data_IF_453041600071
#
_entry.id   IF_453041600071
#
_cell.length_a   1.000
_cell.length_b   1.000
_cell.length_c   1.000
_cell.angle_alpha   90.00
_cell.angle_beta   90.00
_cell.angle_gamma   90.00
#
_symmetry.space_group_name_H-M   'P 1'
#
loop_
_entity.id
_entity.type
_entity.pdbx_description
1 polymer ?
#
# COMPACT_ATOMS: atom_id res chain seq x y z
N UNK A 1 10.67 -9.44 -44.33
CA UNK A 1 9.86 -9.01 -45.36
C UNK A 1 9.20 -6.98 -45.06
N UNK A 2 8.79 -6.41 -45.58
CA UNK A 2 8.10 -5.53 -45.28
C UNK A 2 6.43 -5.63 -44.44
N UNK A 3 6.21 -7.22 -44.77
CA UNK A 3 5.51 -7.52 -43.80
C UNK A 3 5.52 -7.84 -42.49
N UNK A 4 6.21 -8.29 -42.14
CA UNK A 4 7.45 -8.96 -40.82
C UNK A 4 7.16 -7.44 -40.12
N UNK A 5 7.77 -6.39 -41.02
CA UNK A 5 8.20 -5.55 -39.56
C UNK A 5 6.98 -4.38 -39.43
N UNK A 6 5.90 -4.92 -40.21
CA UNK A 6 4.21 -4.53 -39.85
C UNK A 6 3.60 -5.29 -39.49
N UNK A 7 4.00 -6.65 -39.04
CA UNK A 7 3.62 -7.11 -37.92
C UNK A 7 4.07 -6.86 -36.47
N UNK A 8 4.71 -5.82 -36.11
CA UNK A 8 5.45 -5.44 -35.15
C UNK A 8 4.56 -3.81 -34.66
N UNK A 9 3.16 -3.99 -34.92
CA UNK A 9 2.46 -2.86 -34.48
C UNK A 9 2.37 -2.87 -33.08
N UNK A 10 2.27 -1.28 -32.55
CA UNK A 10 2.82 -0.84 -31.39
C UNK A 10 2.63 -1.53 -29.95
N UNK A 11 1.38 -2.19 -29.57
CA UNK A 11 0.75 -3.00 -29.08
C UNK A 11 1.75 -4.48 -28.99
N UNK A 12 1.46 -5.11 -29.87
CA UNK A 12 2.27 -6.18 -29.96
C UNK A 12 4.17 -6.55 -29.46
N UNK A 13 4.49 -5.52 -29.78
CA UNK A 13 6.36 -4.96 -29.38
C UNK A 13 6.04 -5.19 -27.80
N UNK A 14 5.33 -4.74 -27.21
CA UNK A 14 5.06 -5.01 -25.63
C UNK A 14 5.21 -5.93 -25.19
N UNK A 15 4.69 -7.37 -25.58
CA UNK A 15 4.06 -8.40 -25.66
C UNK A 15 5.61 -9.01 -24.67
N UNK A 16 6.77 -8.99 -24.72
CA UNK A 16 7.65 -9.29 -24.53
C UNK A 16 8.42 -8.30 -23.02
N UNK A 17 7.63 -7.39 -22.94
CA UNK A 17 8.20 -6.08 -21.95
C UNK A 17 7.40 -6.25 -20.51
N UNK A 18 5.98 -6.76 -21.13
CA UNK A 18 4.83 -6.15 -19.85
C UNK A 18 5.44 -7.20 -18.68
N UNK A 19 5.84 -8.92 -18.81
CA UNK A 19 5.77 -9.57 -17.65
C UNK A 19 7.49 -9.53 -17.06
N UNK A 20 7.95 -8.37 -17.56
CA UNK A 20 9.36 -8.40 -17.31
C UNK A 20 9.50 -7.84 -15.83
N UNK A 21 10.32 -8.33 -14.50
CA UNK A 21 10.19 -8.05 -13.12
C UNK A 21 10.61 -6.47 -13.49
N UNK A 22 9.75 -5.28 -12.95
CA UNK A 22 10.30 -4.11 -13.13
C UNK A 22 11.42 -3.59 -12.07
N UNK A 23 12.23 -2.50 -12.45
CA UNK A 23 13.43 -2.09 -12.06
C UNK A 23 13.28 -2.05 -9.87
N UNK A 24 12.13 -1.62 -9.68
CA UNK A 24 11.49 -1.70 -8.27
C UNK A 24 10.68 -2.65 -7.79
N UNK A 25 11.12 -3.76 -8.11
CA UNK A 25 9.93 -4.99 -7.95
C UNK A 25 9.54 -5.13 -6.48
N UNK A 26 10.93 -4.76 -5.42
CA UNK A 26 10.95 -5.09 -3.87
C UNK A 26 9.26 -4.08 -3.59
N UNK A 27 9.56 -2.78 -3.71
CA UNK A 27 8.99 -1.60 -3.19
C UNK A 27 7.58 -1.81 -3.81
N UNK A 28 7.37 -2.14 -5.38
CA UNK A 28 5.59 -2.62 -5.98
C UNK A 28 5.25 -3.93 -4.94
N UNK A 29 5.97 -4.54 -4.73
CA UNK A 29 5.09 -5.62 -3.87
C UNK A 29 5.13 -5.47 -2.89
N UNK A 30 5.67 -4.19 -1.87
CA UNK A 30 5.18 -3.72 -0.63
C UNK A 30 3.95 -2.37 -0.70
N UNK A 31 3.88 -1.88 -1.92
CA UNK A 31 2.45 -0.67 -1.97
C UNK A 31 1.63 -2.01 -2.61
N UNK A 32 1.50 -2.92 -2.97
CA UNK A 32 0.48 -4.06 -3.42
C UNK A 32 0.09 -4.23 -2.33
N UNK A 33 0.56 -4.91 -1.38
CA UNK A 33 0.36 -5.94 -0.06
C UNK A 33 -0.04 -4.22 0.75
N UNK A 34 0.36 -3.59 0.86
CA UNK A 34 -0.18 -2.54 1.79
C UNK A 34 -1.49 -1.48 1.20
N UNK A 35 -1.63 -1.87 0.00
CA UNK A 35 -2.75 -1.62 -0.77
C UNK A 35 -3.92 -2.36 -0.44
N UNK A 36 -3.65 -3.56 -0.52
CA UNK A 36 -4.44 -5.15 -0.33
C UNK A 36 -4.89 -4.66 1.57
N UNK A 37 -4.39 -4.22 2.61
CA UNK A 37 -4.60 -4.09 3.56
C UNK A 37 -5.43 -2.74 4.01
N UNK A 38 -5.09 -1.73 3.39
CA UNK A 38 -5.72 -0.81 3.28
C UNK A 38 -7.01 -0.83 2.35
N UNK A 39 -7.12 -1.48 1.31
CA UNK A 39 -8.44 -1.61 0.91
C UNK A 39 -9.43 -2.74 1.63
N UNK A 40 -9.29 -3.71 2.53
CA UNK A 40 -9.49 -4.75 2.87
C UNK A 40 -10.20 -4.12 4.81
N UNK A 41 -9.02 -3.45 4.91
CA UNK A 41 -9.52 -2.62 6.01
C UNK A 41 -10.05 -1.83 6.05
N UNK A 42 -10.97 -0.83 4.83
CA UNK A 42 -11.93 0.46 4.46
C UNK A 42 -12.94 -0.50 4.11
N UNK A 43 -13.20 -1.60 3.01
CA UNK A 43 -14.07 -2.38 2.72
C UNK A 43 -14.90 -3.36 4.01
N UNK A 44 -14.10 -3.64 4.88
CA UNK A 44 -14.78 -4.49 6.28
C UNK A 44 -15.24 -3.25 7.42
N UNK A 45 -14.61 -2.36 7.45
CA UNK A 45 -15.18 -0.87 8.26
C UNK A 45 -16.36 -0.61 7.55
N UNK A 46 -16.83 -0.23 6.22
CA UNK A 46 -17.91 -0.02 5.55
C UNK A 46 -18.96 -0.93 5.76
N UNK A 47 -18.45 -1.94 5.87
CA UNK A 47 -19.62 -3.56 5.81
C UNK A 47 -20.36 -3.13 7.30
N UNK A 48 -19.33 -3.13 8.55
CA UNK A 48 -19.74 -3.06 10.29
C UNK A 48 -20.56 -1.18 9.94
N UNK A 49 -19.99 -0.29 9.57
CA UNK A 49 -20.91 0.78 9.27
C UNK A 49 -22.69 0.72 8.64
N UNK A 50 -22.31 0.39 7.91
CA UNK A 50 -24.03 0.08 7.16
C UNK A 50 -24.64 -0.71 8.10
N UNK A 51 -24.12 -2.15 8.56
CA UNK A 51 -25.14 -2.89 9.30
C UNK A 51 -25.15 -2.45 10.79
N UNK A 52 -25.01 -0.53 10.95
CA UNK A 52 -24.82 0.19 12.33
C UNK A 52 -24.04 -0.66 13.72
N UNK A 53 -23.19 -1.64 13.20
CA UNK A 53 -21.85 -2.21 14.51
C UNK A 53 -21.34 -0.79 14.87
N UNK A 54 -20.94 0.52 13.55
CA UNK A 54 -20.01 0.83 14.05
C UNK A 54 -20.55 2.21 13.65
N UNK A 55 -20.75 3.64 15.09
CA UNK A 55 -21.61 4.35 14.55
C UNK A 55 -20.44 5.51 14.70
N UNK A 56 -20.53 6.55 13.97
CA UNK A 56 -19.71 7.63 13.63
C UNK A 56 -19.83 8.61 14.80
N UNK A 57 -20.61 8.54 15.75
CA UNK A 57 -20.97 8.90 16.76
C UNK A 57 -20.12 8.41 17.75
N UNK A 58 -19.60 7.29 18.08
CA UNK A 58 -18.72 6.57 19.05
C UNK A 58 -17.50 6.39 17.94
N UNK A 59 -16.53 7.77 17.94
CA UNK A 59 -15.29 8.26 17.63
C UNK A 59 -13.99 7.45 17.92
N UNK A 60 -14.41 6.93 19.22
CA UNK A 60 -13.36 6.28 19.81
C UNK A 60 -13.37 4.57 19.54
N UNK A 61 -14.38 3.90 19.80
CA UNK A 61 -15.17 2.49 18.93
C UNK A 61 -14.56 2.37 17.85
N UNK A 62 -15.14 3.12 16.74
CA UNK A 62 -14.44 3.21 15.57
C UNK A 62 -12.88 3.18 15.36
N UNK A 63 -12.18 4.20 15.71
CA UNK A 63 -10.78 4.39 15.07
C UNK A 63 -10.04 2.97 16.65
N UNK A 64 -10.63 2.75 17.38
CA UNK A 64 -9.81 1.07 17.45
C UNK A 64 -10.13 -0.03 16.73
N UNK A 65 -11.77 -0.01 16.21
CA UNK A 65 -11.69 -0.92 15.52
C UNK A 65 -10.89 -1.07 13.93
N UNK A 66 -10.84 0.00 13.55
CA UNK A 66 -9.98 0.29 12.32
C UNK A 66 -8.76 0.03 12.53
N UNK A 67 -8.29 -0.21 13.60
CA UNK A 67 -6.90 -0.01 13.92
C UNK A 67 -6.92 -1.45 14.31
N UNK A 68 -8.01 -2.89 14.85
CA UNK A 68 -7.68 -3.94 15.08
C UNK A 68 -7.94 -4.39 13.66
N UNK A 69 -8.88 -4.14 12.69
CA UNK A 69 -8.98 -4.41 11.16
C UNK A 69 -7.78 -4.13 10.90
N UNK A 70 -6.93 -3.20 10.88
CA UNK A 70 -5.76 -2.93 9.78
C UNK A 70 -4.41 -3.99 10.33
N UNK A 71 -4.61 -4.27 11.72
CA UNK A 71 -3.75 -5.37 12.42
C UNK A 71 -4.05 -7.12 11.29
N UNK A 72 -5.40 -7.16 11.57
CA UNK A 72 -5.20 -8.31 10.98
C UNK A 72 -5.47 -8.32 9.43
N UNK A 73 -5.61 -7.56 9.00
CA UNK A 73 -5.79 -7.46 7.01
C UNK A 73 -4.24 -7.50 7.37
N UNK A 74 -2.62 -7.54 7.89
CA UNK A 74 -1.72 -7.86 7.73
C UNK A 74 -1.24 -8.98 7.25
N UNK A 75 -1.81 -10.40 7.49
CA UNK A 75 -1.99 -11.41 7.23
C UNK A 75 -2.11 -11.51 5.24
N UNK A 76 -3.75 -10.61 4.74
CA UNK A 76 -3.15 -10.45 3.32
C UNK A 76 -2.77 -9.76 2.66
N UNK A 77 -1.80 -8.66 3.64
CA UNK A 77 -0.98 -7.83 2.87
C UNK A 77 0.64 -8.40 2.96
N UNK A 78 0.41 -9.40 3.51
CA UNK A 78 1.84 -10.43 3.33
C UNK A 78 1.59 -11.27 2.62
N UNK A 79 0.48 -11.92 2.10
CA UNK A 79 0.50 -12.89 1.26
C UNK A 79 0.02 -12.37 -0.09
N UNK A 80 -0.41 -10.75 0.12
CA UNK A 80 0.06 -10.44 -1.41
C UNK A 80 1.16 -10.01 -2.13
N UNK A 81 1.87 -9.06 -0.83
CA UNK A 81 2.77 -8.65 -1.31
C UNK A 81 4.03 -9.88 -2.00
N UNK A 82 3.81 -10.81 -1.40
CA UNK A 82 5.12 -12.35 -1.53
C UNK A 82 4.87 -13.31 -2.65
N UNK A 83 3.22 -13.11 -2.99
CA UNK A 83 2.52 -13.63 -3.88
C UNK A 83 3.41 -12.87 -5.36
N UNK A 84 2.85 -11.47 -5.46
CA UNK A 84 3.38 -10.75 -6.58
C UNK A 84 4.90 -10.93 -6.82
N UNK A 85 5.88 -10.70 -5.74
CA UNK A 85 6.96 -11.05 -5.01
C UNK A 85 7.71 -12.49 -6.04
N UNK A 86 7.20 -13.09 -5.70
CA UNK A 86 7.32 -14.82 -6.37
C UNK A 86 6.83 -14.64 -7.68
N UNK A 87 5.90 -13.59 -8.41
CA UNK A 87 5.31 -13.63 -9.97
C UNK A 87 7.23 -12.71 -10.44
N UNK A 88 7.43 -12.39 -9.58
CA UNK A 88 8.73 -11.54 -10.42
C UNK A 88 9.91 -12.21 -10.04
N UNK A 89 9.89 -13.51 -9.52
CA UNK A 89 11.36 -14.37 -9.72
C UNK A 89 11.80 -13.87 -8.38
N UNK A 90 11.95 -13.43 -7.48
CA UNK A 90 12.35 -13.19 -6.31
C UNK A 90 12.34 -14.43 -5.30
N UNK A 91 13.42 -14.59 -4.29
CA UNK A 91 13.65 -15.55 -4.18
C UNK A 91 13.08 -15.32 -1.97
N UNK A 92 13.99 -14.00 -1.83
CA UNK A 92 13.90 -13.50 -0.62
C UNK A 92 12.47 -13.25 -0.02
N UNK A 93 11.63 -14.19 0.40
CA UNK A 93 10.60 -13.75 0.75
C UNK A 93 10.30 -13.04 2.55
N UNK A 94 11.00 -13.61 2.96
CA UNK A 94 11.45 -12.87 4.38
C UNK A 94 11.92 -11.45 4.54
N UNK A 95 12.56 -10.83 3.30
CA UNK A 95 12.97 -9.38 3.19
C UNK A 95 12.13 -8.69 2.33
N UNK A 96 10.87 -9.49 1.49
CA UNK A 96 9.98 -8.63 1.44
C UNK A 96 8.80 -8.36 2.80
N UNK A 97 8.50 -9.35 3.29
CA UNK A 97 7.31 -9.93 4.56
C UNK A 97 7.84 -8.81 5.39
N UNK A 98 9.58 -8.66 5.76
CA UNK A 98 10.11 -8.00 6.84
C UNK A 98 9.63 -6.30 6.18
N UNK A 99 9.87 -5.98 4.45
CA UNK A 99 9.55 -4.70 4.34
C UNK A 99 8.22 -4.00 4.28
N UNK A 100 7.63 -5.54 3.99
CA UNK A 100 5.68 -4.88 4.26
C UNK A 100 5.39 -4.60 5.87
N UNK A 101 6.02 -5.29 6.54
CA UNK A 101 5.64 -5.09 8.07
C UNK A 101 6.22 -3.81 8.39
N UNK A 102 7.41 -3.37 7.91
CA UNK A 102 8.19 -2.10 8.28
C UNK A 102 8.03 -0.67 7.59
N UNK A 103 7.71 -1.05 6.36
CA UNK A 103 8.29 0.61 5.54
C UNK A 103 7.06 1.65 5.85
N UNK A 104 5.68 1.16 5.62
CA UNK A 104 4.79 2.37 5.76
C UNK A 104 4.31 2.15 7.35
N UNK A 105 4.15 1.25 8.31
CA UNK A 105 3.92 1.20 10.02
C UNK A 105 4.59 2.16 10.53
N UNK A 106 6.59 2.37 10.04
CA UNK A 106 7.23 2.70 10.93
C UNK A 106 7.14 4.35 9.85
N UNK A 107 6.81 4.70 8.91
CA UNK A 107 6.90 6.06 8.45
C UNK A 107 5.79 6.70 8.74
N UNK A 108 4.05 5.80 9.17
CA UNK A 108 3.16 6.51 10.06
C UNK A 108 3.35 6.84 11.49
N UNK A 109 4.18 5.63 11.81
CA UNK A 109 4.77 6.03 13.19
C UNK A 109 5.51 6.93 14.03
N UNK A 110 6.56 7.33 13.18
CA UNK A 110 7.45 8.36 13.17
C UNK A 110 6.64 9.40 13.38
N UNK A 111 5.81 9.90 12.47
CA UNK A 111 5.28 10.89 12.06
C UNK A 111 4.24 11.02 13.25
N UNK A 112 3.25 10.13 13.97
CA UNK A 112 2.63 10.77 14.89
C UNK A 112 3.37 10.68 15.88
N UNK A 113 4.62 10.07 16.22
CA UNK A 113 5.41 10.07 17.60
C UNK A 113 6.01 11.97 17.43
N UNK A 114 6.30 12.26 16.57
CA UNK A 114 6.69 13.24 16.34
C UNK A 114 5.65 14.63 16.46
N UNK A 115 4.34 14.25 16.10
CA UNK A 115 2.75 15.09 16.05
C UNK A 115 2.56 15.09 17.83
N UNK A 116 2.70 13.53 18.21
CA UNK A 116 1.85 13.56 19.78
C UNK A 116 3.39 14.19 20.54
N UNK A 117 4.29 14.22 20.30
CA UNK A 117 5.60 14.95 21.21
C UNK A 117 4.97 16.44 21.41
N UNK A 118 5.08 17.11 19.91
CA UNK A 118 4.37 18.22 20.07
C UNK A 118 3.16 18.65 20.29
N UNK A 119 2.46 17.93 20.08
CA UNK A 119 0.61 18.03 21.47
C UNK A 119 1.12 18.03 22.58
N UNK A 120 2.03 17.29 23.14
CA UNK A 120 2.58 16.91 24.70
C UNK A 120 2.69 18.11 24.75
N UNK A 121 3.77 18.77 24.56
CA UNK A 121 4.75 19.94 24.63
C UNK A 121 3.66 21.33 24.79
N UNK A 122 2.48 20.76 24.12
CA UNK A 122 1.65 22.26 24.41
C UNK A 122 0.81 21.75 25.84
N UNK A 123 0.63 20.82 26.41
CA UNK A 123 0.13 20.19 27.56
C UNK A 123 -1.55 19.95 26.75
N UNK A 124 -1.72 19.41 25.63
CA UNK A 124 -3.17 19.43 25.50
C UNK A 124 -3.78 18.54 25.57
N UNK A 125 -5.07 18.29 26.25
CA UNK A 125 -5.25 16.58 26.70
C UNK A 125 -5.42 15.90 25.63
N UNK A 126 -5.45 16.48 23.87
CA UNK A 126 -5.35 15.49 22.62
C UNK A 126 -4.42 14.65 22.80
N UNK A 127 -3.14 15.22 23.66
CA UNK A 127 -2.10 13.99 23.17
C UNK A 127 -2.07 12.08 24.10
N UNK A 128 -1.96 11.25 22.79
CA UNK A 128 -2.02 10.14 23.39
C UNK A 128 -1.14 9.73 24.67
N UNK A 129 -1.75 8.59 25.73
CA UNK A 129 -0.78 8.86 26.72
C UNK A 129 0.03 7.44 26.37
N UNK A 130 1.13 7.73 27.28
CA UNK A 130 2.09 6.51 27.33
C UNK A 130 1.66 4.97 27.39
N UNK A 131 0.26 4.48 28.22
CA UNK A 131 0.26 3.30 28.14
C UNK A 131 -0.01 2.84 26.42
N UNK A 132 -1.27 3.80 25.98
CA UNK A 132 -2.10 3.56 24.81
C UNK A 132 -0.76 3.47 23.59
N UNK A 133 0.41 4.23 23.66
CA UNK A 133 2.24 4.43 23.04
C UNK A 133 2.48 3.25 22.98
N UNK A 134 2.65 2.29 24.22
CA UNK A 134 2.71 1.18 24.54
C UNK A 134 2.63 0.12 24.02
N UNK A 135 0.97 0.25 24.16
CA UNK A 135 0.03 -0.61 23.37
C UNK A 135 0.10 -0.88 21.99
N UNK A 136 -0.02 0.30 21.32
CA UNK A 136 0.16 0.48 19.42
C UNK A 136 1.85 -0.58 18.97
N UNK A 137 2.77 0.20 19.76
CA UNK A 137 4.04 -1.24 19.88
C UNK A 137 3.35 -2.14 19.84
N UNK A 138 3.65 -2.47 21.19
CA UNK A 138 3.10 -4.06 21.23
C UNK A 138 2.05 -4.80 20.13
N UNK A 139 0.85 -3.93 19.78
CA UNK A 139 0.19 -4.49 18.52
C UNK A 139 0.78 -4.72 17.27
N UNK A 140 1.70 -3.75 16.87
CA UNK A 140 2.44 -3.72 16.02
C UNK A 140 3.46 -4.86 16.19
N UNK A 141 4.48 -4.61 16.97
CA UNK A 141 5.91 -6.02 16.61
C UNK A 141 5.10 -7.37 17.17
N UNK A 142 4.11 -7.64 18.37
CA UNK A 142 3.46 -9.05 18.83
C UNK A 142 2.28 -9.24 17.90
N UNK A 143 1.73 -8.40 17.26
CA UNK A 143 0.57 -9.11 16.11
C UNK A 143 0.65 -8.85 15.10
N UNK A 144 0.79 -7.55 14.52
CA UNK A 144 1.00 -7.43 13.35
C UNK A 144 1.94 -7.85 12.13
N UNK A 145 3.75 -7.61 12.82
CA UNK A 145 4.44 -8.52 12.31
C UNK A 145 4.18 -9.61 11.88
N UNK A 146 4.36 -10.42 13.10
CA UNK A 146 3.88 -12.09 12.82
C UNK A 146 2.68 -12.14 11.94
N UNK A 147 1.79 -11.63 11.53
CA UNK A 147 0.87 -12.23 11.10
C UNK A 147 1.06 -11.73 9.58
N UNK A 148 1.56 -10.95 9.14
CA UNK A 148 2.04 -10.48 7.83
C UNK A 148 3.68 -11.39 7.41
N UNK A 149 4.07 -11.93 8.16
CA UNK A 149 4.83 -13.11 8.04
C UNK A 149 4.13 -14.43 7.86
N UNK A 150 3.35 -14.65 8.26
CA UNK A 150 2.33 -16.14 8.40
C UNK A 150 1.73 -15.58 6.81
N UNK A 151 0.99 -14.64 6.67
CA UNK A 151 0.31 -14.29 5.26
C UNK A 151 1.08 -14.38 4.46
N UNK A 152 2.88 -13.97 3.95
CA UNK A 152 4.31 -13.80 3.33
C UNK A 152 4.23 -15.34 3.01
N UNK A 153 4.23 -16.32 4.21
CA UNK A 153 4.78 -17.53 4.05
C UNK A 153 3.28 -18.51 3.15
N UNK A 154 2.87 -17.88 3.28
CA UNK A 154 1.13 -18.89 2.95
C UNK A 154 1.49 -18.59 1.45
N UNK A 155 1.67 -16.80 1.07
CA UNK A 155 1.42 -16.67 -0.24
C UNK A 155 2.73 -17.08 -1.17
N UNK A 156 3.88 -16.99 -0.48
CA UNK A 156 4.99 -17.49 -1.17
C UNK A 156 5.05 -19.16 -1.16
N UNK A 157 4.36 -20.16 -0.62
CA UNK A 157 4.56 -21.60 -0.61
C UNK A 157 3.36 -22.08 -1.88
N UNK A 158 2.39 -21.23 -2.66
CA UNK A 158 2.08 -21.47 -3.83
C UNK A 158 2.91 -21.12 -4.91
N UNK A 159 2.53 -22.06 -6.26
CA UNK A 159 3.38 -21.88 -7.20
C UNK A 159 2.93 -20.70 -8.36
N UNK A 160 4.41 -19.73 -8.53
CA UNK A 160 4.20 -18.54 -9.03
C UNK A 160 2.91 -19.09 -10.43
N UNK A 161 2.38 -18.41 -10.73
CA UNK A 161 1.41 -18.10 -12.40
C UNK A 161 2.80 -18.11 -13.43
N UNK A 162 2.23 -18.87 -14.31
CA UNK A 162 3.15 -18.96 -15.65
C UNK A 162 3.17 -17.70 -16.13
N UNK A 163 4.00 -17.13 -16.71
CA UNK A 163 3.91 -15.73 -17.87
C UNK A 163 3.12 -16.10 -18.95
N UNK A 164 1.52 -15.80 -19.29
CA UNK A 164 1.96 -16.21 -20.47
C UNK A 164 2.36 -16.23 -21.60
N UNK A 165 3.37 -15.41 -22.13
CA UNK A 165 4.58 -15.03 -23.13
C UNK A 165 5.61 -15.32 -21.96
N UNK A 166 7.11 -15.77 -23.14
CA UNK A 166 8.02 -15.56 -23.03
C UNK A 166 8.57 -14.06 -22.80
N UNK A 167 9.74 -13.87 -21.83
CA UNK A 167 10.01 -12.05 -21.19
C UNK A 167 11.46 -12.38 -22.06
N UNK A 168 11.66 -11.33 -22.37
CA UNK A 168 12.58 -10.52 -23.33
C UNK A 168 14.13 -10.29 -22.25
N UNK A 169 14.99 -10.73 -22.87
CA UNK A 169 16.25 -10.05 -21.87
C UNK A 169 16.50 -9.22 -21.58
N UNK A 170 16.83 -8.39 -22.85
CA UNK A 170 17.37 -6.97 -23.23
C UNK A 170 16.02 -6.34 -23.00
N UNK A 171 15.88 -5.06 -22.43
CA UNK A 171 15.15 -3.75 -22.22
C UNK A 171 14.86 -3.67 -24.04
N UNK A 172 13.98 -3.04 -24.66
CA UNK A 172 14.20 -2.25 -25.93
C UNK A 172 14.52 -0.65 -25.23
N UNK A 173 15.09 -0.34 -26.02
CA UNK A 173 15.30 1.43 -26.08
C UNK A 173 13.41 1.89 -26.28
N UNK A 174 13.94 2.94 -24.81
CA UNK A 174 12.26 3.54 -24.95
C UNK A 174 12.60 5.36 -25.82
N UNK A 175 11.91 5.34 -26.51
CA UNK A 175 12.03 6.69 -26.80
C UNK A 175 12.15 7.61 -26.25
N UNK A 176 12.39 8.92 -26.41
CA UNK A 176 12.59 10.32 -25.82
C UNK A 176 10.83 10.49 -25.65
N UNK A 177 11.07 10.98 -24.05
CA UNK A 177 9.78 11.41 -24.23
C UNK A 177 9.18 12.77 -23.61
N UNK A 178 8.32 13.03 -24.43
CA UNK A 178 8.29 14.68 -24.09
C UNK A 178 8.21 15.41 -22.70
N UNK A 179 9.01 16.34 -22.03
CA UNK A 179 9.01 17.26 -21.30
C UNK A 179 7.50 16.83 -20.03
N UNK A 180 6.11 16.80 -20.56
CA UNK A 180 5.38 16.67 -19.62
C UNK A 180 5.00 15.31 -19.43
N UNK A 181 5.40 14.57 -19.66
CA UNK A 181 5.32 13.42 -19.55
C UNK A 181 6.63 13.10 -18.55
N UNK A 182 7.59 13.28 -17.75
CA UNK A 182 8.23 13.40 -16.59
C UNK A 182 7.24 12.96 -15.76
N UNK A 183 7.79 11.89 -14.94
CA UNK A 183 7.21 11.51 -13.52
C UNK A 183 7.24 12.42 -12.71
N UNK A 184 8.08 13.35 -12.42
CA UNK A 184 8.06 14.24 -11.13
C UNK A 184 6.61 15.18 -11.91
N UNK A 185 6.70 15.55 -12.88
CA UNK A 185 5.42 16.85 -13.26
C UNK A 185 4.06 16.15 -13.53
N UNK A 186 3.98 14.90 -13.85
CA UNK A 186 2.68 13.84 -14.36
C UNK A 186 2.51 13.87 -12.73
N UNK A 187 3.36 13.76 -11.39
CA UNK A 187 2.55 13.48 -10.62
C UNK A 187 2.42 14.75 -9.50
N UNK A 188 2.65 15.48 -10.07
CA UNK A 188 2.30 17.40 -9.85
C UNK A 188 1.21 17.80 -10.08
N UNK A 189 1.32 17.57 -11.51
CA UNK A 189 -0.54 17.84 -12.46
C UNK A 189 -1.66 16.94 -12.13
N UNK A 190 -1.01 15.46 -12.30
CA UNK A 190 -1.77 14.17 -11.90
C UNK A 190 -2.69 14.57 -10.60
N UNK A 191 -1.90 14.95 -9.74
CA UNK A 191 -2.30 15.18 -8.28
C UNK A 191 -2.86 16.23 -7.79
N UNK A 192 -3.43 17.21 -8.97
CA UNK A 192 -4.58 18.43 -8.64
C UNK A 192 -6.17 18.10 -8.52
N UNK A 193 -5.96 17.28 -9.41
CA UNK A 193 -7.61 16.56 -9.45
C UNK A 193 -8.32 16.00 -7.86
N UNK A 194 -7.13 14.88 -7.60
CA UNK A 194 -7.72 14.14 -6.22
C UNK A 194 -7.29 14.97 -5.28
N UNK A 195 -6.54 16.18 -5.50
CA UNK A 195 -6.60 16.93 -3.98
C UNK A 195 -7.31 17.87 -4.34
N UNK A 196 -8.17 18.19 -4.97
CA UNK A 196 -9.29 19.47 -4.90
C UNK A 196 -10.44 18.65 -4.50
N UNK A 197 -10.83 17.25 -5.36
CA UNK A 197 -11.68 16.50 -4.55
C UNK A 197 -11.65 16.30 -2.44
N UNK A 198 -10.86 15.25 -2.83
CA UNK A 198 -10.61 15.44 -1.35
C UNK A 198 -10.60 17.00 -0.15
N UNK A 199 -10.28 18.02 -1.38
CA UNK A 199 -9.82 19.23 -0.27
C UNK A 199 -11.48 19.90 -0.02
N UNK A 200 -12.00 19.56 -0.76
CA UNK A 200 -13.51 19.84 -0.84
C UNK A 200 -14.44 19.34 0.07
N UNK A 201 -14.01 17.84 0.07
CA UNK A 201 -14.87 17.03 1.18
C UNK A 201 -14.51 17.30 2.79
N UNK A 202 -13.16 17.63 2.70
CA UNK A 202 -12.59 17.72 3.86
C UNK A 202 -12.91 19.00 4.63
N UNK A 203 -13.15 20.12 3.70
CA UNK A 203 -13.59 21.18 4.31
C UNK A 203 -15.23 21.25 4.69
N UNK A 204 -15.90 20.46 4.02
CA UNK A 204 -17.14 19.90 4.67
C UNK A 204 -17.09 19.37 5.82
N UNK A 205 -16.49 18.51 5.63
CA UNK A 205 -15.86 17.65 7.36
C UNK A 205 -15.87 18.48 8.29
N UNK A 206 -14.55 19.49 7.89
CA UNK A 206 -14.14 20.54 8.80
C UNK A 206 -15.27 21.28 9.26
N UNK A 207 -15.91 21.88 8.22
CA UNK A 207 -17.11 22.98 8.81
C UNK A 207 -18.34 22.09 9.63
N UNK A 208 -18.51 20.73 9.24
CA UNK A 208 -19.53 20.17 10.43
C UNK A 208 -19.17 20.14 11.48
N UNK A 209 -17.92 20.16 11.38
CA UNK A 209 -17.73 18.63 13.44
C UNK A 209 -17.23 20.58 14.22
N UNK A 210 -17.87 21.91 13.51
CA UNK A 210 -17.70 22.94 14.47
C UNK A 210 -18.76 23.60 13.95
#
# INVERSE_FOLDING_TARGET
>A
TQEEAQEETGWKLVHGDVFRPPANSDLLCVYVGTGVQCLGMVLVTMIFAMLGFLSPSNRGGLMTAMLLLWVFMGLFAGYASSRLYKMFKGTEWKRIAFRTAFLFPAVVSAIFFVLNALIWGQKSSGAVPFGTMFALIFLWFGISVPLVFVGAYIGFKKPPLDDPVKTNKIPRQIPEQAWYMNPIFSILIGGILPFGAVFIELFFILTSIW
#
